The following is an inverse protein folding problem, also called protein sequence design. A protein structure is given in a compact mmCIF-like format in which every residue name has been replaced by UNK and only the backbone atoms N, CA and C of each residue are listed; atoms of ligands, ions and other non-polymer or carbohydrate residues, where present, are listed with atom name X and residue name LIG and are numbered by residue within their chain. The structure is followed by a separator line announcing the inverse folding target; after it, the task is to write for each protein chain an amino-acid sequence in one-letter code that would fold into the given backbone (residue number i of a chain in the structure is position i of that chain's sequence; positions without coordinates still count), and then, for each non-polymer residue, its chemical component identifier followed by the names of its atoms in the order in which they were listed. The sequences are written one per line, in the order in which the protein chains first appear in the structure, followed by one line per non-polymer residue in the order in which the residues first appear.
data_IF_639363069357
#
_entry.id   IF_639363069357
#
_cell.length_a   1.000
_cell.length_b   1.000
_cell.length_c   1.000
_cell.angle_alpha   90.00
_cell.angle_beta   90.00
_cell.angle_gamma   90.00
#
_symmetry.space_group_name_H-M   'P 1'
#
loop_
_entity.id
_entity.type
_entity.pdbx_description
1 polymer ?
#
# COMPACT_ATOMS: atom_id res chain seq x y z
N UNK A 1 28.15 3.93 0.11
CA UNK A 1 26.07 3.70 -0.66
C UNK A 1 25.89 2.17 -0.11
N UNK A 2 26.67 1.28 -0.48
CA UNK A 2 25.92 -0.13 -0.60
C UNK A 2 25.39 -0.22 1.36
N UNK A 3 26.08 0.31 2.40
CA UNK A 3 25.65 0.07 3.47
C UNK A 3 24.15 0.68 4.15
N UNK A 4 24.17 1.92 3.53
CA UNK A 4 23.15 2.77 3.33
C UNK A 4 22.01 1.94 2.62
N UNK A 5 21.83 1.89 1.68
CA UNK A 5 21.01 0.66 0.48
C UNK A 5 20.35 -0.34 1.96
N UNK A 6 21.16 -1.29 2.07
CA UNK A 6 20.52 -2.31 2.63
C UNK A 6 19.86 -1.86 4.66
N UNK A 7 19.98 -0.51 4.85
CA UNK A 7 19.87 0.03 6.09
C UNK A 7 18.18 1.02 5.94
N UNK A 8 18.20 1.35 4.62
CA UNK A 8 16.79 1.98 4.09
C UNK A 8 15.86 0.44 3.65
N UNK A 9 16.66 -0.30 3.47
CA UNK A 9 15.56 -1.51 3.26
C UNK A 9 15.30 -2.10 4.37
N UNK A 10 16.22 -2.71 4.99
CA UNK A 10 15.46 -2.72 6.71
C UNK A 10 14.81 -1.94 7.29
N UNK A 11 14.74 -1.02 7.07
CA UNK A 11 13.57 0.27 7.57
C UNK A 11 12.32 0.12 7.04
N UNK A 12 12.65 -0.19 5.47
CA UNK A 12 11.03 -0.07 4.81
C UNK A 12 10.41 -1.40 5.52
N UNK A 13 11.09 -2.30 5.48
CA UNK A 13 11.13 -3.55 5.40
C UNK A 13 10.43 -3.64 6.93
N UNK A 14 10.55 -2.93 8.02
CA UNK A 14 10.26 -3.17 8.93
C UNK A 14 8.93 -1.82 9.36
N UNK A 15 8.95 -1.03 8.44
CA UNK A 15 7.80 0.27 9.24
C UNK A 15 6.65 0.02 8.02
N UNK A 16 6.65 0.10 6.79
CA UNK A 16 6.09 0.03 5.56
C UNK A 16 5.02 -1.56 5.19
N UNK A 17 6.39 -2.55 5.74
CA UNK A 17 5.62 -4.00 5.16
C UNK A 17 5.14 -4.48 6.78
N UNK A 18 5.70 -4.15 7.61
CA UNK A 18 4.99 -4.62 9.27
C UNK A 18 6.20 -6.06 9.74
N UNK A 19 7.21 -6.56 8.56
CA UNK A 19 7.60 -7.63 9.27
C UNK A 19 8.96 -7.40 10.45
N UNK A 20 8.58 -8.90 11.48
CA UNK A 20 9.42 -8.98 12.13
C UNK A 20 11.40 -8.92 11.79
N UNK A 21 11.64 -9.52 13.21
CA UNK A 21 13.13 -9.14 13.52
C UNK A 21 13.80 -10.36 12.18
N UNK A 22 13.59 -11.30 12.20
CA UNK A 22 14.28 -12.59 10.89
C UNK A 22 14.59 -11.23 9.98
N UNK A 23 12.74 -10.76 9.45
CA UNK A 23 13.11 -10.64 7.91
C UNK A 23 13.83 -9.00 7.97
N UNK A 24 13.73 -8.26 8.90
CA UNK A 24 14.74 -7.01 8.85
C UNK A 24 15.80 -6.78 8.83
N UNK A 25 16.16 -8.33 9.81
CA UNK A 25 18.20 -8.44 9.73
C UNK A 25 18.42 -9.47 8.64
N UNK A 26 17.54 -10.20 7.75
CA UNK A 26 17.78 -10.71 6.33
C UNK A 26 17.71 -9.52 5.97
N UNK A 27 16.94 -8.69 5.49
CA UNK A 27 17.07 -6.93 4.63
C UNK A 27 18.17 -6.42 4.68
N UNK A 28 19.04 -6.24 5.85
CA UNK A 28 20.02 -5.26 6.34
C UNK A 28 21.31 -6.44 5.94
N UNK A 29 20.83 -7.62 5.78
CA UNK A 29 22.53 -8.76 5.52
C UNK A 29 21.85 -9.13 3.86
N UNK A 30 21.31 -8.56 3.22
CA UNK A 30 20.90 -9.38 1.90
C UNK A 30 21.97 -9.14 0.93
N UNK A 31 22.52 -7.99 0.79
CA UNK A 31 24.28 -8.05 -0.25
C UNK A 31 25.30 -9.56 -0.07
N UNK A 32 25.16 -9.91 1.63
CA UNK A 32 26.43 -10.52 2.23
C UNK A 32 26.05 -11.84 1.01
N UNK A 33 27.30 -12.57 0.34
CA UNK A 33 27.33 -13.29 -0.96
C UNK A 33 27.00 -14.87 0.23
N UNK A 34 26.84 -15.73 -0.03
CA UNK A 34 27.25 -17.22 0.30
C UNK A 34 28.46 -17.55 0.27
N UNK A 35 29.12 -18.25 0.93
CA UNK A 35 30.22 -18.80 1.44
C UNK A 35 31.16 -17.66 1.80
N UNK A 36 31.12 -16.68 1.65
CA UNK A 36 31.71 -15.68 2.50
C UNK A 36 32.05 -15.49 4.08
N UNK A 37 33.07 -15.08 4.47
CA UNK A 37 33.49 -14.92 5.79
C UNK A 37 31.97 -14.20 6.58
N UNK A 38 31.57 -13.73 6.12
CA UNK A 38 30.50 -12.38 6.79
C UNK A 38 29.25 -13.52 6.45
N UNK A 39 29.24 -14.37 6.07
CA UNK A 39 28.47 -15.34 5.89
C UNK A 39 28.14 -16.54 6.80
N UNK A 40 29.33 -16.98 6.88
CA UNK A 40 29.65 -18.31 8.46
C UNK A 40 29.27 -17.53 9.39
N UNK A 41 29.72 -15.83 9.67
CA UNK A 41 29.49 -15.13 11.03
C UNK A 41 27.69 -15.28 11.34
N UNK A 42 26.57 -15.06 9.90
CA UNK A 42 25.38 -14.95 10.01
C UNK A 42 24.94 -15.98 10.95
N UNK A 43 26.20 -17.42 11.17
CA UNK A 43 25.21 -18.36 12.06
C UNK A 43 25.29 -18.21 13.86
N UNK A 44 25.89 -17.16 14.04
CA UNK A 44 25.83 -16.64 15.20
C UNK A 44 24.71 -16.22 15.59
N UNK A 45 24.26 -15.41 14.88
CA UNK A 45 22.22 -14.88 14.87
C UNK A 45 21.53 -15.96 15.75
N UNK A 46 21.91 -17.67 15.51
CA UNK A 46 20.87 -18.86 16.27
C UNK A 46 19.59 -18.54 15.55
N UNK A 47 19.43 -17.99 14.48
CA UNK A 47 18.34 -18.07 13.86
C UNK A 47 18.65 -18.42 12.04
N UNK A 48 18.54 -19.72 12.13
CA UNK A 48 18.20 -20.16 10.67
C UNK A 48 17.76 -19.96 9.56
N UNK A 49 16.42 -19.16 9.60
CA UNK A 49 15.64 -18.33 8.73
C UNK A 49 16.38 -18.02 8.03
N UNK A 50 17.03 -16.84 8.37
CA UNK A 50 18.33 -15.71 8.47
C UNK A 50 18.78 -16.06 7.08
N UNK A 51 19.06 -17.06 6.89
CA UNK A 51 19.82 -17.47 5.82
C UNK A 51 19.62 -18.29 4.69
N UNK A 52 18.27 -18.58 5.25
CA UNK A 52 17.03 -18.88 4.17
C UNK A 52 16.18 -17.82 3.34
N UNK A 53 16.21 -16.53 4.01
CA UNK A 53 15.50 -15.79 3.44
C UNK A 53 16.44 -15.14 2.58
N UNK A 54 17.33 -14.99 3.20
CA UNK A 54 18.42 -14.23 2.39
C UNK A 54 19.17 -14.94 0.65
N UNK A 55 18.84 -16.39 0.95
CA UNK A 55 18.88 -17.22 -0.22
C UNK A 55 17.68 -17.27 -1.24
N UNK A 56 16.92 -16.89 -0.51
CA UNK A 56 15.43 -16.60 -1.62
C UNK A 56 15.99 -15.02 -2.20
N UNK A 57 16.05 -14.24 -1.33
CA UNK A 57 16.12 -12.94 -2.01
C UNK A 57 16.91 -13.08 -3.10
N UNK A 58 18.54 -13.88 -3.16
CA UNK A 58 19.39 -13.91 -3.85
C UNK A 58 18.58 -15.00 -5.13
N UNK A 59 17.57 -15.48 -4.94
CA UNK A 59 16.80 -16.38 -5.92
C UNK A 59 16.18 -15.64 -7.00
N UNK A 60 15.24 -14.58 -6.41
CA UNK A 60 14.34 -13.74 -6.63
C UNK A 60 14.75 -12.29 -7.49
N UNK A 61 16.25 -12.05 -7.04
CA UNK A 61 17.21 -11.37 -7.91
C UNK A 61 17.92 -11.62 -8.82
N UNK A 62 18.07 -12.60 -9.44
CA UNK A 62 18.52 -13.90 -10.10
C UNK A 62 17.31 -13.39 -11.61
N UNK A 63 16.07 -13.36 -10.79
CA UNK A 63 15.17 -13.10 -12.03
C UNK A 63 15.06 -11.93 -12.58
N UNK A 64 15.34 -10.99 -11.99
CA UNK A 64 15.51 -9.51 -12.72
C UNK A 64 16.25 -9.52 -13.71
N UNK A 65 15.60 -8.43 -14.50
CA UNK A 65 16.01 -8.57 -15.48
C UNK A 65 16.04 -9.40 -16.98
N UNK A 66 15.57 -10.61 -17.02
CA UNK A 66 14.46 -11.34 -18.23
C UNK A 66 13.26 -10.58 -18.77
N UNK A 67 13.51 -10.17 -20.08
CA UNK A 67 12.22 -10.12 -21.04
C UNK A 67 11.04 -10.41 -20.27
N UNK A 68 10.39 -10.02 -19.76
CA UNK A 68 8.90 -10.46 -18.58
C UNK A 68 7.77 -9.63 -19.57
N UNK A 69 8.05 -9.38 -20.53
CA UNK A 69 6.97 -8.03 -21.48
C UNK A 69 5.80 -9.21 -22.16
N UNK A 70 4.99 -8.96 -21.33
CA UNK A 70 3.79 -10.32 -21.76
C UNK A 70 3.41 -11.23 -21.19
N UNK A 71 4.26 -11.41 -20.04
CA UNK A 71 4.05 -12.82 -19.20
C UNK A 71 3.91 -12.07 -17.80
N UNK A 72 3.36 -11.37 -17.25
CA UNK A 72 3.14 -10.72 -16.07
C UNK A 72 2.56 -11.87 -14.84
N UNK A 73 2.16 -12.07 -15.50
CA UNK A 73 1.25 -13.31 -14.56
C UNK A 73 1.92 -14.75 -14.22
N UNK A 74 2.62 -15.32 -15.27
CA UNK A 74 3.55 -16.28 -15.33
C UNK A 74 4.96 -15.76 -14.25
N UNK A 75 5.19 -14.61 -14.01
CA UNK A 75 6.47 -14.11 -13.40
C UNK A 75 5.87 -13.79 -11.99
N UNK A 76 4.90 -13.95 -11.39
CA UNK A 76 4.18 -13.49 -10.83
C UNK A 76 4.14 -14.51 -9.97
N UNK A 77 3.16 -15.51 -10.89
CA UNK A 77 3.55 -17.36 -10.16
C UNK A 77 5.01 -18.11 -10.23
N UNK A 78 5.36 -17.38 -10.58
CA UNK A 78 7.34 -18.13 -10.78
C UNK A 78 7.80 -17.61 -9.39
N UNK A 79 7.53 -16.09 -9.20
CA UNK A 79 8.03 -15.18 -7.83
C UNK A 79 7.35 -16.34 -6.70
N UNK A 80 5.81 -16.37 -6.88
CA UNK A 80 4.99 -17.05 -5.62
C UNK A 80 5.93 -18.66 -5.30
N UNK A 81 6.17 -19.51 -6.67
CA UNK A 81 6.28 -20.36 -6.28
C UNK A 81 8.23 -20.99 -6.11
N UNK A 82 9.05 -20.22 -6.16
CA UNK A 82 9.90 -19.80 -5.86
C UNK A 82 10.88 -19.51 -4.29
N UNK A 83 9.58 -18.49 -3.48
CA UNK A 83 9.86 -18.52 -2.60
C UNK A 83 9.09 -19.56 -1.35
N UNK A 84 10.30 -20.19 -1.08
CA UNK A 84 9.51 -21.46 0.31
C UNK A 84 9.28 -20.45 1.07
N UNK A 85 9.36 -19.39 1.58
CA UNK A 85 9.33 -18.10 2.88
C UNK A 85 8.37 -17.00 1.95
N UNK A 86 7.33 -16.64 2.71
CA UNK A 86 6.38 -15.66 2.16
C UNK A 86 7.14 -14.43 2.85
N UNK A 87 8.39 -14.49 3.48
CA UNK A 87 8.88 -12.96 3.88
C UNK A 87 9.85 -12.59 2.76
N UNK A 88 10.16 -13.65 1.99
CA UNK A 88 11.12 -12.95 0.58
C UNK A 88 9.99 -12.07 -0.09
N UNK A 89 9.36 -12.70 -0.75
CA UNK A 89 8.34 -11.70 -1.71
C UNK A 89 8.23 -10.34 -1.02
N UNK A 90 7.78 -10.38 0.20
CA UNK A 90 7.42 -9.16 1.62
C UNK A 90 8.89 -8.33 1.09
N UNK A 91 9.96 -8.61 1.43
CA UNK A 91 11.05 -7.75 1.21
C UNK A 91 11.45 -7.82 0.06
N UNK A 92 11.18 -8.36 -0.83
CA UNK A 92 11.29 -7.87 -2.19
C UNK A 92 10.17 -6.80 -2.86
N UNK A 93 9.13 -6.36 -2.64
CA UNK A 93 7.90 -5.45 -2.66
C UNK A 93 8.83 -4.12 -1.63
N UNK A 94 9.67 -4.41 0.06
CA UNK A 94 9.78 -3.23 0.29
C UNK A 94 11.04 -2.94 -0.46
N UNK A 95 11.98 -3.25 -1.34
CA UNK A 95 13.01 -3.06 -1.99
C UNK A 95 12.34 -2.88 -2.69
N UNK A 96 11.35 -2.91 -3.92
CA UNK A 96 10.68 -2.31 -4.90
C UNK A 96 10.84 -0.82 -4.52
N UNK A 97 9.77 -0.99 -3.58
CA UNK A 97 9.06 0.57 -3.23
C UNK A 97 9.88 1.49 -2.84
N UNK A 98 11.44 0.96 -2.33
CA UNK A 98 12.64 1.54 -1.69
C UNK A 98 13.00 2.53 -3.07
N UNK A 99 13.09 1.31 -3.86
CA UNK A 99 13.58 1.69 -5.57
C UNK A 99 13.27 2.90 -6.34
N UNK A 100 11.67 2.64 -6.00
CA UNK A 100 10.80 3.48 -6.68
C UNK A 100 11.28 5.10 -5.78
N UNK A 101 10.93 5.04 -4.32
CA UNK A 101 11.38 5.90 -3.68
C UNK A 101 13.06 7.10 -4.07
N UNK A 102 13.44 6.52 -4.57
CA UNK A 102 14.88 6.99 -4.75
C UNK A 102 15.49 6.36 -6.14
N UNK A 103 14.46 7.09 -7.10
CA UNK A 103 14.69 7.29 -8.14
C UNK A 103 15.96 7.80 -8.60
N UNK A 104 16.51 8.49 -7.89
CA UNK A 104 17.87 9.57 -7.82
C UNK A 104 19.09 8.11 -7.67
N UNK A 105 19.21 6.95 -7.31
CA UNK A 105 19.69 6.11 -7.49
C UNK A 105 19.81 4.92 -8.67
N UNK A 106 18.91 5.60 -9.57
CA UNK A 106 18.84 4.59 -11.15
C UNK A 106 19.42 5.88 -11.68
N UNK A 107 20.31 5.26 -13.06
CA UNK A 107 20.20 5.93 -14.34
C UNK A 107 19.04 6.58 -14.75
N UNK A 108 19.31 7.42 -16.08
CA UNK A 108 17.89 7.97 -16.56
C UNK A 108 17.17 6.48 -17.12
N UNK A 109 18.29 5.78 -18.40
CA UNK A 109 17.86 5.09 -18.79
C UNK A 109 17.18 3.32 -18.12
N UNK A 110 17.32 3.35 -16.68
CA UNK A 110 16.56 1.93 -16.02
C UNK A 110 15.40 2.95 -15.22
N UNK A 111 14.94 4.06 -15.54
CA UNK A 111 14.08 4.49 -14.11
C UNK A 111 12.61 4.32 -15.27
N UNK A 112 12.15 4.19 -16.29
CA UNK A 112 11.51 4.15 -17.21
C UNK A 112 11.30 2.09 -17.24
N UNK A 113 12.23 1.59 -17.26
CA UNK A 113 11.76 0.36 -16.98
C UNK A 113 11.83 -0.22 -15.86
N UNK A 114 12.04 -0.06 -14.60
CA UNK A 114 11.76 0.37 -13.30
C UNK A 114 11.02 0.32 -13.10
N UNK A 115 9.62 1.44 -13.16
CA UNK A 115 8.51 2.15 -13.38
C UNK A 115 7.62 1.14 -14.10
N UNK A 116 7.87 0.70 -15.22
CA UNK A 116 7.08 -0.05 -16.16
C UNK A 116 6.64 -1.36 -15.19
N UNK A 117 7.99 -1.80 -14.73
CA UNK A 117 7.99 -3.37 -14.16
C UNK A 117 6.87 -3.25 -12.69
N UNK A 118 7.28 -2.54 -11.81
CA UNK A 118 6.74 -1.59 -11.05
C UNK A 118 5.18 -1.85 -11.07
N UNK A 119 4.62 -0.77 -12.14
CA UNK A 119 3.59 -0.70 -12.50
C UNK A 119 2.78 -1.92 -12.84
N UNK A 120 3.09 -2.81 -13.27
CA UNK A 120 2.47 -4.10 -14.30
C UNK A 120 3.00 -5.57 -13.33
N UNK A 121 3.89 -5.69 -12.54
CA UNK A 121 4.40 -6.61 -11.73
C UNK A 121 3.98 -6.50 -9.44
N UNK A 122 4.67 -5.55 -9.10
CA UNK A 122 4.65 -5.39 -8.11
C UNK A 122 3.10 -4.69 -7.21
N UNK A 123 3.02 -3.49 -8.37
CA UNK A 123 1.65 -3.00 -7.58
C UNK A 123 0.87 -4.22 -7.36
N UNK A 124 0.35 -4.93 -8.64
CA UNK A 124 -0.38 -6.09 -8.53
C UNK A 124 -0.26 -6.82 -7.56
N UNK A 125 1.07 -7.66 -7.35
CA UNK A 125 1.42 -8.43 -6.31
C UNK A 125 1.25 -7.71 -4.65
N UNK A 126 1.71 -6.26 -4.58
CA UNK A 126 1.12 -5.81 -3.16
C UNK A 126 -0.59 -5.84 -3.20
N UNK A 127 -0.95 -5.55 -4.08
CA UNK A 127 -2.93 -5.35 -4.00
C UNK A 127 -3.12 -7.00 -3.42
N UNK A 128 -2.74 -8.18 -4.01
CA UNK A 128 -3.02 -9.61 -4.16
C UNK A 128 -2.73 -9.90 -2.20
N UNK A 129 -1.41 -9.09 -2.00
CA UNK A 129 -1.08 -9.40 -0.46
C UNK A 129 -1.98 -8.69 0.16
N UNK A 130 -2.47 -7.52 0.03
CA UNK A 130 -3.53 -6.73 0.97
C UNK A 130 -2.70 -5.78 1.06
N UNK A 131 -1.67 -5.45 0.75
CA UNK A 131 -0.53 -4.04 1.16
C UNK A 131 -1.39 -2.87 -0.16
N UNK A 132 -2.65 -2.85 0.26
CA UNK A 132 -3.38 -1.83 -0.77
C UNK A 132 -2.23 0.10 -0.83
N UNK A 133 -1.83 0.03 0.67
CA UNK A 133 -1.26 1.57 0.80
C UNK A 133 0.02 1.66 -0.35
N UNK A 134 0.84 0.74 -0.63
CA UNK A 134 2.34 0.51 -0.83
C UNK A 134 1.94 0.12 -2.20
N UNK A 135 0.89 -0.51 -2.63
CA UNK A 135 0.52 -0.54 -3.97
C UNK A 135 -0.19 0.45 -4.89
N UNK A 136 -0.82 1.28 -3.97
CA UNK A 136 -1.26 2.80 -4.00
C UNK A 136 -0.14 3.97 -4.44
N UNK A 137 1.08 3.88 -3.69
CA UNK A 137 2.36 4.61 -3.73
C UNK A 137 2.91 4.35 -5.16
N UNK A 138 3.31 2.80 -5.09
CA UNK A 138 4.10 2.52 -6.37
C UNK A 138 3.12 2.79 -7.34
N UNK A 139 2.02 3.07 -7.49
CA UNK A 139 1.28 2.95 -8.74
C UNK A 139 1.35 4.68 -8.87
N UNK A 140 1.41 5.54 -8.21
CA UNK A 140 1.92 6.78 -8.22
C UNK A 140 3.00 7.21 -8.28
N UNK A 141 4.02 6.19 -7.66
CA UNK A 141 5.50 6.49 -8.66
C UNK A 141 5.58 6.34 -9.80
N UNK A 142 4.91 5.57 -10.10
CA UNK A 142 4.77 4.91 -11.68
C UNK A 142 4.62 5.56 -12.78
N UNK A 143 3.20 6.10 -11.98
CA UNK A 143 2.85 6.97 -12.92
C UNK A 143 3.57 8.30 -13.35
N UNK A 144 3.94 8.96 -12.30
CA UNK A 144 4.48 10.07 -12.40
C UNK A 144 6.03 9.90 -13.47
N UNK A 145 6.72 9.03 -13.77
CA UNK A 145 7.24 8.68 -14.76
C UNK A 145 7.14 8.33 -16.01
N UNK A 146 5.93 7.53 -15.92
CA UNK A 146 5.10 6.60 -17.51
C UNK A 146 4.29 7.90 -17.64
N UNK A 147 3.86 8.88 -16.88
CA UNK A 147 2.52 9.95 -17.94
C UNK A 147 2.79 10.96 -17.03
N UNK A 148 4.06 11.58 -16.85
CA UNK A 148 3.78 12.67 -16.06
C UNK A 148 3.19 13.94 -16.24
N UNK A 149 2.46 14.26 -17.83
CA UNK A 149 1.81 15.27 -17.90
C UNK A 149 0.29 14.97 -17.27
N UNK A 150 0.16 13.78 -16.91
CA UNK A 150 -1.62 13.60 -16.34
C UNK A 150 -1.22 13.28 -15.00
N UNK A 151 0.05 13.07 -14.56
CA UNK A 151 0.52 13.04 -12.79
C UNK A 151 0.14 14.26 -12.91
N UNK A 152 1.23 15.39 -13.29
CA UNK A 152 1.14 16.71 -12.84
C UNK A 152 -0.42 17.20 -12.78
N UNK A 153 -0.80 17.29 -13.31
CA UNK A 153 -2.16 17.91 -13.56
C UNK A 153 -3.02 17.28 -12.62
N UNK A 154 -3.01 16.45 -12.43
CA UNK A 154 -3.78 15.93 -11.33
C UNK A 154 -3.25 16.14 -9.55
N UNK A 155 -2.00 16.18 -9.72
CA UNK A 155 -1.22 17.02 -8.20
C UNK A 155 -1.20 18.33 -7.91
N UNK A 156 -1.85 18.59 -9.14
CA UNK A 156 -1.90 20.36 -8.85
C UNK A 156 -3.06 20.68 -8.66
N UNK A 157 -4.40 19.91 -9.20
CA UNK A 157 -5.52 20.01 -8.95
C UNK A 157 -5.59 19.63 -7.18
N UNK A 158 -5.19 18.39 -7.04
CA UNK A 158 -5.49 17.96 -5.36
C UNK A 158 -4.88 19.15 -4.35
N UNK A 159 -3.43 19.46 -5.10
CA UNK A 159 -2.83 20.98 -3.85
C UNK A 159 -3.84 21.93 -3.73
N UNK A 160 -3.94 22.39 -4.79
CA UNK A 160 -5.45 23.59 -5.43
C UNK A 160 -6.39 23.65 -3.67
N UNK A 161 -6.94 22.13 -3.81
CA UNK A 161 -8.12 22.01 -2.82
C UNK A 161 -7.87 21.43 -1.69
N UNK A 162 -6.78 20.98 -1.31
CA UNK A 162 -6.65 20.73 -0.17
C UNK A 162 -6.82 21.57 1.09
N UNK A 163 -6.70 22.92 1.04
CA UNK A 163 -7.30 23.52 2.27
C UNK A 163 -8.60 23.57 2.38
N UNK A 164 -10.01 23.41 1.27
CA UNK A 164 -11.12 23.50 0.97
C UNK A 164 -11.29 22.14 1.45
N UNK A 165 -10.84 21.12 0.74
CA UNK A 165 -11.25 19.58 1.73
C UNK A 165 -10.96 19.69 2.91
N UNK A 166 -9.48 19.88 3.27
CA UNK A 166 -9.68 20.05 4.78
C UNK A 166 -10.66 20.38 5.77
N UNK A 167 -11.09 22.22 5.16
CA UNK A 167 -12.27 22.58 5.76
C UNK A 167 -13.56 21.39 5.57
N UNK A 168 -13.44 21.02 4.48
CA UNK A 168 -15.24 20.17 4.07
C UNK A 168 -14.89 18.85 5.44
N UNK A 169 -14.11 18.46 5.24
CA UNK A 169 -13.91 17.26 5.73
C UNK A 169 -14.06 17.50 7.77
N UNK A 170 -13.53 19.13 8.18
CA UNK A 170 -13.54 19.20 9.66
C UNK A 170 -14.90 19.16 9.75
N UNK A 171 -15.86 20.27 9.11
CA UNK A 171 -17.08 20.89 8.58
C UNK A 171 -18.05 19.97 8.59
N UNK A 172 -17.65 18.61 7.90
CA UNK A 172 -18.76 17.74 7.78
C UNK A 172 -18.52 16.27 9.27
N UNK A 173 -17.36 16.26 9.42
CA UNK A 173 -17.07 15.30 10.91
C UNK A 173 -17.62 15.59 12.01
N UNK A 174 -17.20 17.46 11.94
CA UNK A 174 -17.92 17.82 13.62
C UNK A 174 -19.08 17.33 13.96
N UNK A 175 -19.72 17.94 13.99
CA UNK A 175 -21.38 17.52 14.63
C UNK A 175 -21.69 15.70 14.24
N UNK A 176 -21.02 14.50 13.76
CA UNK A 176 -20.89 13.29 13.94
C UNK A 176 -19.84 13.17 15.05
N UNK A 177 -19.09 13.44 15.34
CA UNK A 177 -17.87 13.68 16.85
C UNK A 177 -18.50 14.04 17.61
N UNK A 178 -19.64 15.33 17.47
CA UNK A 178 -20.34 15.49 18.75
C UNK A 178 -21.00 14.62 19.34
N UNK A 179 -21.83 13.70 18.65
CA UNK A 179 -22.90 12.80 19.02
C UNK A 179 -22.36 11.46 19.26
N UNK A 180 -20.98 11.49 18.50
CA UNK A 180 -20.44 9.94 18.93
C UNK A 180 -19.76 10.40 20.52
N UNK A 181 -19.32 10.92 20.77
CA UNK A 181 -18.48 11.67 22.11
C UNK A 181 -19.46 11.42 23.00
N UNK A 182 -20.77 12.20 22.63
CA UNK A 182 -21.97 12.40 24.12
C UNK A 182 -22.46 11.04 24.12
N UNK A 183 -22.30 9.51 23.02
CA UNK A 183 -22.91 8.63 23.49
C UNK A 183 -21.69 7.71 23.97
N UNK A 184 -20.72 7.90 24.20
CA UNK A 184 -19.50 7.59 24.82
C UNK A 184 -18.88 6.74 23.90
N UNK A 185 -18.50 6.49 22.72
CA UNK A 185 -18.63 5.87 21.58
C UNK A 185 -16.64 5.81 21.95
N UNK A 186 -15.87 5.33 21.56
CA UNK A 186 -14.51 4.42 21.19
C UNK A 186 -14.27 4.62 19.89
N UNK A 187 -14.04 5.69 19.09
CA UNK A 187 -13.56 5.14 17.62
C UNK A 187 -12.45 6.20 17.46
N UNK A 188 -11.32 5.78 16.01
CA UNK A 188 -10.90 6.69 15.56
C UNK A 188 -11.36 7.19 14.40
N UNK A 189 -10.94 8.39 13.95
CA UNK A 189 -11.54 8.96 12.71
C UNK A 189 -10.60 9.46 11.87
N UNK A 190 -10.50 8.78 10.97
CA UNK A 190 -9.33 8.85 9.58
C UNK A 190 -9.73 9.14 8.54
N UNK A 191 -9.38 10.47 7.86
CA UNK A 191 -9.50 10.74 6.53
C UNK A 191 -8.73 10.11 5.14
N UNK A 192 -8.76 10.10 4.22
CA UNK A 192 -8.21 9.24 3.13
C UNK A 192 -8.07 9.88 1.77
N UNK A 193 -7.27 10.57 1.15
CA UNK A 193 -7.56 10.54 -0.17
C UNK A 193 -6.98 9.69 -1.32
N UNK A 194 -8.06 9.56 -1.99
CA UNK A 194 -7.91 8.91 -3.18
C UNK A 194 -6.33 8.84 -3.90
N UNK A 195 -5.50 8.07 -4.09
CA UNK A 195 -3.88 8.35 -4.83
C UNK A 195 -3.84 8.41 -6.45
N UNK A 196 -3.29 9.56 -6.86
CA UNK A 196 -3.22 9.99 -8.15
C UNK A 196 -3.73 9.40 -9.44
N UNK A 197 -3.17 7.98 -9.69
CA UNK A 197 -3.78 6.87 -9.92
C UNK A 197 -4.45 6.28 -10.23
N UNK A 198 -5.21 6.11 -8.78
CA UNK A 198 -6.56 5.60 -8.54
C UNK A 198 -7.60 7.23 -9.26
N UNK A 199 -7.56 8.33 -9.24
CA UNK A 199 -8.09 9.43 -9.47
C UNK A 199 -8.21 9.37 -11.42
N UNK A 200 -6.89 9.32 -12.13
CA UNK A 200 -6.66 9.04 -13.31
C UNK A 200 -7.27 7.96 -14.13
N UNK A 201 -7.52 6.59 -13.06
CA UNK A 201 -8.16 5.70 -13.94
C UNK A 201 -9.55 6.01 -13.67
N UNK A 202 -9.97 6.51 -12.98
CA UNK A 202 -11.60 6.90 -12.57
C UNK A 202 -11.73 7.94 -13.90
N UNK A 203 -11.03 9.09 -14.24
CA UNK A 203 -11.22 10.08 -15.22
C UNK A 203 -11.22 8.93 -16.75
N UNK A 204 -10.30 7.91 -16.57
CA UNK A 204 -10.25 7.82 -17.82
C UNK A 204 -11.60 6.21 -18.27
N UNK A 205 -11.86 6.00 -17.09
CA UNK A 205 -12.82 4.79 -17.16
C UNK A 205 -14.14 5.36 -17.64
N UNK A 206 -14.35 6.35 -16.62
CA UNK A 206 -15.61 7.20 -16.76
C UNK A 206 -16.08 8.20 -17.91
N UNK A 207 -15.05 8.75 -18.53
CA UNK A 207 -14.22 9.82 -19.55
C UNK A 207 -14.97 11.27 -18.77
N UNK A 208 -14.63 11.58 -17.63
CA UNK A 208 -15.12 12.22 -16.64
C UNK A 208 -14.17 13.74 -16.58
N UNK A 209 -13.82 14.65 -16.07
CA UNK A 209 -12.87 15.60 -15.96
C UNK A 209 -12.78 15.36 -14.51
N UNK A 210 -11.26 16.13 -13.67
CA UNK A 210 -11.29 15.63 -12.46
C UNK A 210 -12.60 16.37 -11.45
N UNK A 211 -13.02 17.35 -12.07
CA UNK A 211 -14.26 18.13 -11.20
C UNK A 211 -15.27 17.34 -10.82
N UNK A 212 -15.44 16.30 -11.73
CA UNK A 212 -16.79 15.08 -12.18
C UNK A 212 -16.28 14.19 -11.18
N UNK A 213 -15.01 13.85 -10.72
CA UNK A 213 -14.79 12.27 -10.21
C UNK A 213 -15.24 12.62 -8.68
N UNK A 214 -16.61 11.29 -8.20
CA UNK A 214 -16.65 11.17 -7.09
C UNK A 214 -15.83 10.73 -6.24
N UNK A 215 -15.73 10.63 -4.85
CA UNK A 215 -14.82 10.17 -3.36
C UNK A 215 -13.33 10.26 -4.25
N UNK A 216 -13.18 11.38 -4.37
CA UNK A 216 -11.07 11.85 -4.00
C UNK A 216 -11.14 11.88 -2.85
N UNK A 217 -12.18 11.52 -1.96
CA UNK A 217 -11.56 11.72 -0.27
C UNK A 217 -12.67 10.96 0.44
N UNK A 218 -12.31 10.31 1.45
CA UNK A 218 -13.06 9.35 2.44
C UNK A 218 -13.06 9.86 3.91
N UNK A 219 -14.28 10.14 4.55
CA UNK A 219 -14.14 10.00 6.16
C UNK A 219 -14.25 8.05 6.75
N UNK A 220 -13.17 8.00 7.18
CA UNK A 220 -13.98 6.56 7.63
C UNK A 220 -13.66 6.79 9.17
N UNK A 221 -14.68 6.57 9.91
CA UNK A 221 -14.98 5.83 11.48
C UNK A 221 -14.75 4.18 11.74
N UNK A 222 -13.52 4.46 12.43
CA UNK A 222 -12.94 3.12 13.37
C UNK A 222 -13.52 3.08 14.66
N UNK A 223 -14.59 1.86 14.59
CA UNK A 223 -15.00 1.22 15.89
C UNK A 223 -14.29 0.64 17.06
N UNK A 224 -13.67 1.13 18.05
CA UNK A 224 -13.24 0.74 18.67
C UNK A 224 -14.24 -0.29 20.20
N UNK A 225 -14.68 -1.07 19.86
CA UNK A 225 -15.95 -2.03 20.26
C UNK A 225 -15.12 -3.41 20.34
N UNK A 226 -16.14 -4.35 21.58
CA UNK A 226 -15.96 -5.36 21.70
C UNK A 226 -16.37 -6.23 20.62
N UNK A 227 -15.92 -7.33 19.99
CA UNK A 227 -16.39 -8.23 18.73
C UNK A 227 -17.73 -9.24 18.78
N UNK A 228 -18.57 -8.94 19.99
CA UNK A 228 -19.37 -9.40 20.15
C UNK A 228 -20.43 -7.85 19.85
N UNK A 229 -20.27 -7.00 19.65
CA UNK A 229 -20.89 -5.57 19.37
C UNK A 229 -20.26 -4.96 18.36
N UNK A 230 -19.27 -5.19 17.68
CA UNK A 230 -19.01 -4.96 15.95
C UNK A 230 -20.13 -4.37 15.22
N UNK A 231 -20.60 -5.55 14.59
CA UNK A 231 -21.98 -5.37 13.92
C UNK A 231 -23.23 -4.14 14.43
N UNK A 232 -23.25 -4.19 15.70
CA UNK A 232 -24.36 -3.60 16.11
C UNK A 232 -24.04 -1.60 16.50
N UNK A 233 -22.85 -2.11 17.02
CA UNK A 233 -21.95 -0.77 16.69
C UNK A 233 -22.05 0.21 15.36
N UNK A 234 -21.36 -0.83 14.15
CA UNK A 234 -21.52 0.03 13.08
C UNK A 234 -23.05 0.84 12.69
N UNK A 235 -23.67 -0.42 12.98
CA UNK A 235 -25.14 0.36 12.64
C UNK A 235 -25.68 1.53 13.50
N UNK A 236 -25.33 1.37 14.32
CA UNK A 236 -25.49 2.53 15.55
C UNK A 236 -24.76 4.14 14.95
N UNK A 237 -23.74 3.62 14.32
CA UNK A 237 -22.93 4.65 14.07
C UNK A 237 -23.44 5.13 12.90
N UNK A 238 -24.13 4.65 11.76
CA UNK A 238 -24.74 4.64 10.89
C UNK A 238 -25.97 5.53 10.55
N UNK A 239 -26.93 5.18 11.93
CA UNK A 239 -27.78 5.67 12.50
C UNK A 239 -27.40 7.03 12.72
N UNK A 240 -26.19 7.36 13.57
CA UNK A 240 -25.67 8.82 13.73
C UNK A 240 -25.59 9.29 12.29
N UNK A 241 -24.88 9.01 11.43
CA UNK A 241 -24.78 9.72 10.59
C UNK A 241 -25.81 10.26 9.54
N UNK A 242 -26.81 9.09 9.43
CA UNK A 242 -27.76 9.27 8.86
C UNK A 242 -28.78 10.11 9.53
N UNK A 243 -28.83 10.77 10.89
CA UNK A 243 -29.34 11.64 11.26
C UNK A 243 -29.38 12.88 11.11
N UNK A 244 -28.05 13.25 10.68
CA UNK A 244 -27.44 14.39 9.92
C UNK A 244 -27.37 14.81 8.83
N UNK A 245 -27.01 13.84 7.67
CA UNK A 245 -26.90 13.85 6.54
C UNK A 245 -27.48 12.58 5.97
N UNK A 246 -27.86 13.23 4.80
CA UNK A 246 -28.96 12.25 3.69
C UNK A 246 -27.81 10.86 3.16
N UNK A 247 -28.62 9.85 3.04
CA UNK A 247 -27.59 8.88 2.60
C UNK A 247 -27.80 8.92 1.17
N UNK A 248 -26.95 8.96 0.36
CA UNK A 248 -27.12 7.85 -1.05
C UNK A 248 -27.70 6.38 -0.90
N UNK A 249 -28.95 6.42 -1.14
CA UNK A 249 -28.92 4.79 -1.34
C UNK A 249 -28.30 3.98 -2.14
N UNK A 250 -27.88 4.26 -3.34
CA UNK A 250 -27.79 4.07 -4.55
C UNK A 250 -25.90 3.24 -4.67
N UNK A 251 -25.77 3.90 -3.40
CA UNK A 251 -23.99 3.46 -3.30
C UNK A 251 -23.64 2.99 -1.79
N UNK A 252 -24.90 3.11 -1.05
CA UNK A 252 -24.63 2.07 -0.25
C UNK A 252 -23.87 0.55 -0.21
N UNK A 253 -23.31 0.34 1.08
CA UNK A 253 -22.51 -1.31 0.55
C UNK A 253 -22.38 -1.93 1.87
N UNK A 254 -23.43 -2.93 2.44
CA UNK A 254 -23.57 -3.39 3.51
C UNK A 254 -22.31 -4.74 3.17
N UNK A 255 -21.18 -4.38 3.63
CA UNK A 255 -20.42 -5.05 3.95
C UNK A 255 -20.34 -5.22 5.27
N UNK A 256 -21.17 -4.87 6.51
CA UNK A 256 -21.22 -5.83 8.17
C UNK A 256 -21.95 -7.03 8.01
N UNK A 257 -23.06 -6.84 7.56
CA UNK A 257 -24.00 -8.18 7.39
C UNK A 257 -23.75 -9.29 6.45
N UNK A 258 -22.81 -8.99 5.29
CA UNK A 258 -22.06 -10.03 4.59
C UNK A 258 -20.91 -9.85 4.13
N UNK A 259 -19.76 -9.94 4.71
CA UNK A 259 -18.34 -9.31 4.60
C UNK A 259 -17.94 -10.01 3.64
N UNK A 260 -17.00 -9.27 3.30
CA UNK A 260 -16.02 -9.55 1.77
C UNK A 260 -15.37 -10.92 2.12
N UNK A 261 -15.08 -11.81 0.72
CA UNK A 261 -13.79 -12.96 0.86
C UNK A 261 -12.88 -12.40 1.63
N UNK A 262 -12.12 -11.52 1.32
CA UNK A 262 -11.17 -11.15 2.90
C UNK A 262 -11.01 -10.44 3.88
N UNK A 263 -12.14 -11.06 4.25
CA UNK A 263 -12.64 -10.18 5.58
C UNK A 263 -12.82 -8.86 5.92
N UNK A 264 -12.62 -8.16 5.24
CA UNK A 264 -13.50 -6.50 4.92
C UNK A 264 -14.79 -6.68 5.18
N UNK A 265 -15.09 -5.56 6.53
CA UNK A 265 -16.50 -5.00 7.20
C UNK A 265 -16.26 -3.51 6.93
N UNK A 266 -17.44 -2.99 6.54
CA UNK A 266 -17.92 -1.48 6.38
C UNK A 266 -19.06 -1.28 6.12
N UNK A 267 -20.00 -0.58 6.77
CA UNK A 267 -20.87 0.61 5.66
C UNK A 267 -20.83 1.51 4.59
#
# INVERSE_FOLDING_TARGET
PLPLYYLELAKVTASAIGLGTSAVISALLSGVKEGSEAWERIDTLKDPSVKEIIRGLARVTALRGRDFSGQAENFRKLLLSLADDGRVILIALAERLLVMRRLDWLSDKERLPVASETYFLFAPLAHRLGYYNIKSEMEDLAMKLMEPAEYNVIEARLKQTTTSRNRLIKEFSGPVIDKLDAMGMKYELKSRTKSIHSIWQKMKRQGVAFEEVFDIFAIRIIIDTDPAHEKSSCWQVYSVVTDIYQPDPSRMRDWISVPKTNGYESL
#
